data_IF_122224031106
#
_entry.id   IF_122224031106
#
_cell.length_a   1.000
_cell.length_b   1.000
_cell.length_c   1.000
_cell.angle_alpha   90.00
_cell.angle_beta   90.00
_cell.angle_gamma   90.00
#
_symmetry.space_group_name_H-M   'P 1'
#
loop_
_entity.id
_entity.type
_entity.pdbx_description
1 polymer ?
#
# COMPACT_ATOMS: atom_id res chain seq x y z
N UNK A 1 -23.85 -3.29 17.19
CA UNK A 1 -24.61 -2.63 16.07
C UNK A 1 -23.20 -1.55 16.23
N UNK A 2 -22.48 -1.68 14.92
CA UNK A 2 -21.84 -0.68 14.06
C UNK A 2 -22.57 -0.16 13.69
N UNK A 3 -22.08 0.84 13.70
CA UNK A 3 -22.63 2.46 12.92
C UNK A 3 -22.31 2.39 11.36
N UNK A 4 -22.83 2.71 10.49
CA UNK A 4 -22.39 2.29 9.13
C UNK A 4 -21.52 4.02 9.09
N UNK A 5 -20.96 3.85 7.91
CA UNK A 5 -20.17 4.45 7.24
C UNK A 5 -19.50 3.89 6.01
N UNK A 6 -20.97 4.25 4.78
CA UNK A 6 -20.54 4.71 3.45
C UNK A 6 -19.37 3.89 3.02
N UNK A 7 -19.50 2.88 2.54
CA UNK A 7 -18.78 2.06 1.32
C UNK A 7 -18.63 2.55 -0.07
N UNK A 8 -20.01 2.73 -0.12
CA UNK A 8 -20.38 2.56 -2.04
C UNK A 8 -19.71 4.17 -2.92
N UNK A 9 -19.13 5.21 -2.57
CA UNK A 9 -18.58 6.22 -3.41
C UNK A 9 -17.37 6.96 -3.71
N UNK A 10 -16.41 5.95 -2.89
CA UNK A 10 -14.91 6.73 -3.11
C UNK A 10 -13.93 5.94 -3.79
N UNK A 11 -14.48 5.93 -5.37
CA UNK A 11 -13.59 4.62 -6.12
C UNK A 11 -12.47 4.77 -6.66
N UNK A 12 -11.63 5.59 -6.17
CA UNK A 12 -10.42 5.66 -7.01
C UNK A 12 -9.44 6.30 -6.10
N UNK A 13 -9.47 6.69 -5.10
CA UNK A 13 -8.13 7.29 -3.95
C UNK A 13 -8.21 6.44 -3.05
N UNK A 14 -9.34 5.44 -2.75
CA UNK A 14 -9.37 4.43 -2.09
C UNK A 14 -8.50 3.45 -2.79
N UNK A 15 -8.11 3.42 -3.79
CA UNK A 15 -7.11 2.00 -4.66
C UNK A 15 -5.63 1.48 -3.86
N UNK A 16 -5.32 3.35 -3.79
CA UNK A 16 -3.53 3.78 -3.82
C UNK A 16 -3.77 3.21 -2.43
N UNK A 17 -4.66 3.66 -1.20
CA UNK A 17 -4.44 3.13 0.32
C UNK A 17 -5.12 1.85 0.30
N UNK A 18 -5.84 1.15 -0.25
CA UNK A 18 -5.95 -0.65 -0.37
C UNK A 18 -4.84 -1.15 -0.62
N UNK A 19 -3.77 -0.49 -1.78
CA UNK A 19 -2.67 -1.66 -1.98
C UNK A 19 -1.62 -1.36 -1.29
N UNK A 20 -1.71 0.29 -0.48
CA UNK A 20 -0.28 0.57 0.57
C UNK A 20 -1.18 -0.44 1.77
N UNK A 21 -2.53 -0.94 1.91
CA UNK A 21 -2.60 -1.22 3.55
C UNK A 21 -2.40 -2.71 3.11
N UNK A 22 -2.40 -3.40 1.93
CA UNK A 22 -1.91 -4.63 2.19
C UNK A 22 -0.45 -5.03 2.03
N UNK A 23 0.15 -3.71 1.76
CA UNK A 23 1.89 -4.03 1.26
C UNK A 23 2.47 -4.10 3.17
N UNK A 24 1.47 -3.47 3.46
CA UNK A 24 1.89 -3.15 5.14
C UNK A 24 1.85 -4.37 5.91
N UNK A 25 0.38 -5.32 5.67
CA UNK A 25 0.08 -6.57 5.99
C UNK A 25 1.03 -7.67 5.63
N UNK A 26 1.50 -7.91 3.94
CA UNK A 26 2.58 -8.54 3.68
C UNK A 26 3.78 -7.94 4.31
N UNK A 27 4.44 -6.76 4.33
CA UNK A 27 5.75 -6.59 5.38
C UNK A 27 5.67 -7.25 6.46
N UNK A 28 4.55 -7.29 7.75
CA UNK A 28 4.30 -7.83 8.66
C UNK A 28 4.43 -9.14 8.75
N UNK A 29 3.84 -10.04 7.74
CA UNK A 29 3.56 -11.30 7.84
C UNK A 29 5.39 -11.96 6.86
N UNK A 30 6.30 -10.98 6.64
CA UNK A 30 7.39 -11.17 5.62
C UNK A 30 7.33 -11.69 4.48
N UNK A 31 6.76 -11.09 3.98
CA UNK A 31 6.73 -11.21 2.44
C UNK A 31 6.82 -9.87 1.96
N UNK A 32 8.41 -9.83 2.09
CA UNK A 32 8.98 -8.58 1.13
C UNK A 32 8.81 -8.62 -0.22
N UNK A 33 8.90 -9.36 -1.17
CA UNK A 33 8.62 -9.30 -2.54
C UNK A 33 6.84 -9.08 -3.01
N UNK A 34 6.05 -9.39 -2.10
CA UNK A 34 4.94 -8.89 -2.29
C UNK A 34 4.60 -7.62 -1.70
N UNK A 35 4.84 -7.40 -0.23
CA UNK A 35 5.02 -6.08 -0.35
C UNK A 35 5.08 -4.81 -1.32
N UNK A 36 6.27 -5.64 -1.63
CA UNK A 36 7.30 -4.41 -2.00
C UNK A 36 6.27 -4.43 -3.56
N UNK A 37 5.97 -5.09 -4.23
CA UNK A 37 4.89 -4.93 -5.58
C UNK A 37 3.74 -4.13 -4.77
N UNK A 38 3.07 -4.82 -4.30
CA UNK A 38 1.68 -3.89 -3.80
C UNK A 38 2.13 -2.15 -3.03
N UNK A 39 3.35 -2.14 -2.56
CA UNK A 39 3.46 -0.54 -2.31
C UNK A 39 3.91 0.53 -3.97
N UNK A 40 4.61 -0.44 -5.31
CA UNK A 40 4.46 -0.32 -6.34
C UNK A 40 3.63 0.23 -6.84
N UNK A 41 2.29 -0.68 -6.80
CA UNK A 41 0.98 -0.46 -7.75
C UNK A 41 0.17 1.14 -7.21
N UNK A 42 0.25 1.27 -5.53
CA UNK A 42 -0.23 1.85 -4.57
C UNK A 42 0.65 3.31 -5.07
N UNK A 43 2.17 3.64 -5.40
CA UNK A 43 2.62 4.77 -6.43
C UNK A 43 2.25 4.82 -7.31
N UNK A 44 2.03 3.56 -8.45
CA UNK A 44 1.51 4.17 -9.74
C UNK A 44 -0.43 4.38 -9.53
N UNK A 45 -1.17 3.94 -9.09
CA UNK A 45 -2.38 4.78 -8.89
C UNK A 45 -2.20 6.09 -8.04
N UNK A 46 -1.62 6.65 -6.82
CA UNK A 46 -1.08 7.58 -6.33
C UNK A 46 0.14 7.72 -6.43
N UNK A 47 0.89 8.77 -7.37
CA UNK A 47 2.54 9.42 -7.34
C UNK A 47 2.67 10.53 -6.31
N UNK A 48 1.20 10.71 -5.78
CA UNK A 48 1.56 11.99 -4.84
C UNK A 48 1.65 11.52 -3.24
N UNK A 49 1.48 9.89 -3.24
CA UNK A 49 1.44 9.26 -1.91
C UNK A 49 2.68 9.02 -1.55
N UNK A 50 3.77 9.45 -0.76
CA UNK A 50 4.78 9.43 -0.15
C UNK A 50 5.12 8.69 0.39
N UNK A 51 3.84 8.02 1.36
CA UNK A 51 4.00 7.01 2.50
C UNK A 51 4.43 5.76 1.89
N UNK A 52 4.30 5.62 0.13
CA UNK A 52 4.04 4.04 -0.28
C UNK A 52 5.84 4.40 -1.15
N UNK A 53 5.90 5.56 -1.47
CA UNK A 53 7.66 5.70 -2.11
C UNK A 53 8.71 5.22 -1.04
N UNK A 54 8.28 6.11 0.54
CA UNK A 54 9.10 5.67 1.89
C UNK A 54 9.14 4.12 1.77
N UNK A 55 8.08 3.68 1.57
CA UNK A 55 7.77 1.85 2.01
C UNK A 55 8.58 1.08 0.87
N UNK A 56 8.79 1.51 -0.34
CA UNK A 56 9.07 1.32 -1.38
C UNK A 56 10.53 1.11 -1.27
N UNK A 57 11.06 2.45 -1.04
CA UNK A 57 12.63 2.62 -0.86
C UNK A 57 13.27 2.23 0.58
N UNK A 58 12.53 1.87 1.49
CA UNK A 58 12.53 1.01 2.64
C UNK A 58 12.76 -0.34 2.70
N UNK A 59 11.46 -1.37 1.77
CA UNK A 59 12.18 -2.45 1.50
C UNK A 59 13.05 -2.63 0.32
N UNK A 60 13.02 -2.03 -0.76
CA UNK A 60 14.72 -2.19 -1.67
C UNK A 60 16.19 -2.30 -1.04
N UNK A 61 16.21 -0.83 0.03
CA UNK A 61 17.21 -1.19 1.42
C UNK A 61 17.33 -2.22 1.76
N UNK A 62 16.09 -2.91 2.21
CA UNK A 62 16.07 -4.28 3.37
C UNK A 62 16.78 -5.23 2.46
N UNK A 63 16.36 -5.52 1.29
CA UNK A 63 16.39 -6.33 0.48
C UNK A 63 17.83 -6.55 -0.45
N UNK A 64 18.59 -5.07 -0.40
CA UNK A 64 19.57 -5.37 -1.04
C UNK A 64 19.28 -5.16 -2.49
N UNK A 65 18.43 -4.37 -3.03
CA UNK A 65 17.79 -4.28 -4.11
C UNK A 65 18.13 -2.74 -4.79
#
# INVERSE_FOLDING_TARGET
>A
MHIGHTEDDMDQENLALRHLGEGIQKENIGQFHEALNEYMVANVLDPNLEIAQVKIDRLKRKMGL
#
